data_IF_749950016055
#
_entry.id   IF_749950016055
#
_cell.length_a   1.000
_cell.length_b   1.000
_cell.length_c   1.000
_cell.angle_alpha   90.00
_cell.angle_beta   90.00
_cell.angle_gamma   90.00
#
_symmetry.space_group_name_H-M   'P 1'
#
loop_
_entity.id
_entity.type
_entity.pdbx_description
1 polymer ?
#
# COMPACT_ATOMS: atom_id res chain seq x y z
N UNK A 1 30.56 -5.69 8.97
CA UNK A 1 30.93 -6.20 10.09
C UNK A 1 31.23 -5.25 11.11
N UNK A 2 32.13 -4.10 10.46
CA UNK A 2 32.74 -3.37 11.40
C UNK A 2 31.55 -2.25 11.55
N UNK A 3 30.23 -2.02 10.54
CA UNK A 3 29.38 -1.01 10.63
C UNK A 3 28.02 -2.18 11.63
N UNK A 4 28.08 -3.27 11.79
CA UNK A 4 26.89 -3.52 12.46
C UNK A 4 25.80 -2.84 13.54
N UNK A 5 26.85 -2.65 14.83
CA UNK A 5 26.45 -1.41 15.52
C UNK A 5 25.64 -0.66 15.18
N UNK A 6 26.29 0.35 14.71
CA UNK A 6 25.45 1.54 13.55
C UNK A 6 24.44 1.38 12.64
N UNK A 7 24.44 0.17 12.19
CA UNK A 7 23.72 -0.11 11.06
C UNK A 7 21.95 -0.95 12.29
N UNK A 8 22.63 -1.20 13.23
CA UNK A 8 21.26 -2.15 14.20
C UNK A 8 20.65 -0.79 15.07
N UNK A 9 21.04 0.07 15.41
CA UNK A 9 20.46 1.43 15.98
C UNK A 9 19.62 2.32 15.14
N UNK A 10 19.60 1.72 13.55
CA UNK A 10 18.69 3.03 12.58
C UNK A 10 17.48 2.94 13.04
N UNK A 11 16.79 1.56 12.99
CA UNK A 11 15.26 1.24 13.07
C UNK A 11 14.83 2.26 14.63
N UNK A 12 15.14 2.03 15.60
CA UNK A 12 15.17 2.61 16.93
C UNK A 12 15.42 4.12 16.60
N UNK A 13 16.36 4.40 15.95
CA UNK A 13 16.87 6.25 15.66
C UNK A 13 16.07 6.47 14.61
N UNK A 14 15.11 6.28 14.00
CA UNK A 14 14.34 6.54 13.03
C UNK A 14 12.45 6.42 13.48
N UNK A 15 12.45 5.46 14.49
CA UNK A 15 10.87 5.58 15.10
C UNK A 15 11.02 6.55 16.31
N UNK A 16 12.33 6.83 17.07
CA UNK A 16 12.36 8.02 18.18
C UNK A 16 11.92 9.23 16.76
N UNK A 17 12.17 9.54 16.05
CA UNK A 17 12.11 10.94 15.26
C UNK A 17 11.24 10.74 14.65
N UNK A 18 10.60 9.91 14.47
CA UNK A 18 9.04 9.41 14.17
C UNK A 18 8.10 10.08 14.64
N UNK A 19 8.11 9.51 16.23
CA UNK A 19 7.53 9.88 17.40
C UNK A 19 7.50 11.08 17.47
N UNK A 20 8.89 11.83 17.72
CA UNK A 20 9.00 12.96 17.56
C UNK A 20 8.19 13.94 17.17
N UNK A 21 8.11 13.69 15.34
CA UNK A 21 7.27 14.60 14.90
C UNK A 21 5.70 14.34 14.78
N UNK A 22 5.66 13.06 15.20
CA UNK A 22 3.55 12.60 15.09
C UNK A 22 3.82 13.44 16.72
N UNK A 23 4.55 13.97 17.82
CA UNK A 23 3.90 14.73 18.77
C UNK A 23 3.74 16.59 18.16
N UNK A 24 4.84 17.07 17.05
CA UNK A 24 4.27 17.89 16.92
C UNK A 24 3.35 18.08 15.88
N UNK A 25 2.93 17.41 15.14
CA UNK A 25 1.97 17.12 13.63
C UNK A 25 0.73 16.90 14.15
N UNK A 26 0.75 16.18 14.98
CA UNK A 26 -0.51 15.21 15.19
C UNK A 26 -1.00 13.81 14.00
N UNK A 27 0.45 13.84 13.43
CA UNK A 27 0.26 12.51 11.96
C UNK A 27 0.46 11.41 13.02
N UNK A 28 0.80 10.42 12.20
CA UNK A 28 1.06 8.97 12.95
C UNK A 28 1.80 8.24 11.94
N UNK A 29 3.43 8.47 12.13
CA UNK A 29 4.23 7.65 11.37
C UNK A 29 4.88 6.36 12.00
N UNK A 30 5.40 5.49 11.50
CA UNK A 30 6.07 4.41 12.41
C UNK A 30 6.86 3.48 11.17
N UNK A 31 7.55 2.97 11.63
CA UNK A 31 8.74 2.47 10.48
C UNK A 31 7.75 1.27 9.50
N UNK A 32 6.40 0.63 10.25
CA UNK A 32 5.39 0.12 9.30
C UNK A 32 4.06 0.97 10.31
N UNK A 33 3.12 1.23 9.88
CA UNK A 33 1.74 1.59 9.95
C UNK A 33 0.62 0.08 9.43
N UNK A 34 0.46 -0.32 10.34
CA UNK A 34 -1.08 -0.68 10.34
C UNK A 34 -2.41 -0.30 10.07
N UNK A 35 -3.14 -0.14 9.09
CA UNK A 35 -4.62 0.46 9.32
C UNK A 35 -5.55 -0.02 8.24
N UNK A 36 -6.80 -0.67 9.17
CA UNK A 36 -7.49 -1.44 9.18
C UNK A 36 -8.39 -1.93 10.77
N UNK A 37 -9.69 -3.13 10.44
CA UNK A 37 -9.92 -3.59 11.36
C UNK A 37 -8.75 -4.54 12.75
N UNK A 38 -9.18 -3.64 13.90
CA UNK A 38 -8.39 -5.14 14.17
C UNK A 38 -8.47 -6.19 14.69
N UNK A 39 -8.98 -6.73 14.41
CA UNK A 39 -9.54 -8.13 14.34
C UNK A 39 -9.31 -8.57 12.60
N UNK A 40 -8.57 -7.85 11.99
CA UNK A 40 -8.59 -8.44 10.34
C UNK A 40 -7.86 -9.85 10.08
N UNK A 41 -8.64 -10.53 9.18
CA UNK A 41 -7.91 -11.83 9.06
C UNK A 41 -7.05 -11.65 7.51
N UNK A 42 -7.07 -10.66 7.00
CA UNK A 42 -6.51 -10.53 5.71
C UNK A 42 -6.18 -9.13 5.59
N UNK A 43 -4.35 -9.22 5.44
CA UNK A 43 -3.89 -7.94 5.39
C UNK A 43 -3.22 -7.19 4.04
N UNK A 44 -3.13 -6.26 3.26
CA UNK A 44 -1.67 -5.88 2.29
C UNK A 44 -1.17 -6.13 2.95
N UNK A 45 0.33 -5.99 2.52
CA UNK A 45 1.57 -4.96 2.79
C UNK A 45 1.74 -4.38 1.02
N UNK A 46 2.15 -2.94 1.36
CA UNK A 46 2.60 -2.16 0.54
C UNK A 46 3.61 -1.11 1.16
N UNK A 47 4.08 -0.50 0.07
CA UNK A 47 4.67 0.41 0.26
C UNK A 47 4.43 1.77 -0.43
N UNK A 48 5.01 3.20 -0.34
CA UNK A 48 4.89 4.14 -1.12
C UNK A 48 3.42 4.26 -1.70
N UNK A 49 3.09 5.39 -2.43
CA UNK A 49 1.52 6.04 -3.26
C UNK A 49 0.67 4.88 -3.25
N UNK A 50 0.83 3.79 -3.38
CA UNK A 50 -0.32 2.63 -3.60
C UNK A 50 -1.03 2.82 -2.16
N UNK A 51 -0.41 2.87 -1.19
CA UNK A 51 -1.00 3.11 0.19
C UNK A 51 -2.56 3.96 0.69
N UNK A 52 -2.45 4.99 -0.52
CA UNK A 52 -3.74 5.29 -0.32
C UNK A 52 -5.09 5.23 -1.09
N UNK A 53 -4.56 4.91 -2.05
CA UNK A 53 -5.06 3.87 -2.73
C UNK A 53 -5.58 3.05 -1.90
N UNK A 54 -5.07 1.87 -1.20
CA UNK A 54 -5.42 0.99 -0.40
C UNK A 54 -5.70 1.36 0.69
N UNK A 55 -5.57 2.86 1.50
CA UNK A 55 -6.25 2.74 2.64
C UNK A 55 -7.81 3.19 2.45
N UNK A 56 -8.06 3.66 1.19
CA UNK A 56 -9.46 3.94 0.66
C UNK A 56 -10.52 2.68 0.94
N UNK A 57 -9.79 1.61 0.12
CA UNK A 57 -10.08 0.32 -0.56
C UNK A 57 -10.30 -0.63 0.79
N UNK A 58 -9.41 -0.38 1.83
CA UNK A 58 -9.90 -0.77 3.45
C UNK A 58 -11.13 -0.22 4.04
N UNK A 59 -10.94 1.00 3.85
CA UNK A 59 -12.37 1.82 4.42
C UNK A 59 -13.05 0.75 3.76
N UNK A 60 -13.83 1.11 2.80
CA UNK A 60 -14.94 0.48 1.59
C UNK A 60 -14.97 -0.70 2.14
N UNK A 61 -14.07 -2.02 2.33
CA UNK A 61 -14.45 -2.74 2.36
C UNK A 61 -14.81 -3.27 3.68
N UNK A 62 -14.56 -2.38 4.62
CA UNK A 62 -14.45 -2.59 6.05
C UNK A 62 -16.28 -1.89 6.66
N UNK A 63 -16.44 -0.99 5.54
CA UNK A 63 -17.85 -0.47 5.41
C UNK A 63 -19.16 -1.26 5.23
N UNK A 64 -18.44 -1.56 4.29
CA UNK A 64 -18.90 -3.16 3.81
C UNK A 64 -19.51 -4.64 4.40
N UNK A 65 -18.44 -4.68 5.58
CA UNK A 65 -19.07 -5.71 6.63
C UNK A 65 -17.63 -6.49 6.72
N UNK A 66 -16.72 -6.43 6.01
CA UNK A 66 -15.50 -7.58 5.35
C UNK A 66 -14.86 -6.69 6.79
N UNK A 67 -13.78 -7.87 7.35
CA UNK A 67 -12.55 -7.02 8.58
C UNK A 67 -11.23 -7.45 7.63
N UNK A 68 -10.74 -6.29 7.07
CA UNK A 68 -9.66 -6.67 6.16
C UNK A 68 -8.29 -5.18 6.68
N UNK A 69 -7.16 -5.52 6.63
CA UNK A 69 -6.40 -4.09 6.74
C UNK A 69 -5.10 -4.15 5.97
N UNK A 70 -4.42 -3.48 6.01
CA UNK A 70 -3.12 -3.24 5.44
C UNK A 70 -1.79 -2.68 6.22
N UNK A 71 -0.67 -3.40 5.94
CA UNK A 71 0.80 -2.41 6.52
C UNK A 71 1.15 -1.80 5.80
N UNK A 72 1.51 -0.06 5.99
CA UNK A 72 2.34 0.31 4.95
C UNK A 72 3.69 0.31 5.58
N UNK A 73 4.58 0.01 4.40
CA UNK A 73 6.16 -0.01 4.74
C UNK A 73 6.65 1.59 4.58
N UNK A 74 7.49 2.70 5.77
CA UNK A 74 7.82 3.56 5.40
C UNK A 74 9.57 3.76 5.57
N UNK A 75 10.13 2.42 6.19
CA UNK A 75 10.87 2.56 6.80
C UNK A 75 11.83 0.79 5.78
N UNK A 76 12.08 0.42 4.59
CA UNK A 76 12.09 -0.39 3.80
C UNK A 76 13.63 -1.32 4.34
N UNK A 77 14.64 -0.08 4.78
CA UNK A 77 15.90 -1.06 5.15
C UNK A 77 16.67 0.14 6.01
N UNK A 78 17.45 -0.31 7.23
CA UNK A 78 17.32 -1.59 7.77
C UNK A 78 16.21 -2.27 7.74
N UNK A 79 15.47 -3.27 7.49
CA UNK A 79 13.98 -4.01 7.71
C UNK A 79 14.28 -4.41 9.20
N UNK A 80 13.48 -3.92 9.95
CA UNK A 80 13.00 -3.98 11.38
C UNK A 80 11.90 -5.03 11.70
N UNK A 81 12.31 -6.57 11.92
CA UNK A 81 11.95 -8.02 11.83
C UNK A 81 10.66 -7.36 13.20
N UNK A 82 11.42 -7.14 14.51
CA UNK A 82 10.62 -6.78 15.61
C UNK A 82 9.01 -5.96 14.87
N UNK A 83 9.52 -4.75 14.43
CA UNK A 83 8.74 -3.28 14.17
C UNK A 83 7.82 -4.03 13.37
N UNK A 84 7.76 -4.62 12.27
CA UNK A 84 7.09 -5.22 11.00
C UNK A 84 5.91 -6.73 11.78
N UNK A 85 6.63 -7.29 12.30
CA UNK A 85 5.37 -8.19 12.90
C UNK A 85 4.76 -8.06 14.27
N UNK A 86 5.25 -6.98 15.11
CA UNK A 86 4.48 -6.08 16.03
C UNK A 86 3.10 -5.24 15.21
N UNK A 87 3.43 -4.64 14.12
CA UNK A 87 2.09 -4.07 12.79
C UNK A 87 1.21 -5.24 12.72
N UNK A 88 1.84 -6.09 12.51
CA UNK A 88 0.38 -7.16 11.86
C UNK A 88 -0.59 -7.60 13.10
N UNK A 89 -1.73 -7.44 13.43
CA UNK A 89 -2.74 -8.17 13.82
C UNK A 89 -2.23 -9.80 14.28
N UNK A 90 -3.15 -9.92 15.43
CA UNK A 90 -2.73 -11.62 15.95
C UNK A 90 -3.59 -12.25 14.99
N UNK A 91 -4.35 -11.74 14.94
CA UNK A 91 -6.02 -12.24 13.98
C UNK A 91 -5.53 -12.56 12.44
N UNK A 92 -4.64 -12.03 12.02
CA UNK A 92 -4.39 -12.10 10.63
C UNK A 92 -4.18 -13.37 10.19
N UNK A 93 -4.27 -14.49 8.93
CA UNK A 93 -4.25 -15.92 8.44
C UNK A 93 -3.82 -15.42 6.70
N UNK A 94 -3.92 -14.70 6.52
CA UNK A 94 -3.40 -14.35 4.95
C UNK A 94 -2.98 -12.81 4.73
N UNK A 95 -1.81 -13.38 3.96
CA UNK A 95 -1.18 -11.69 3.36
C UNK A 95 -0.50 -12.20 2.12
N UNK A 96 -1.32 -10.74 1.28
CA UNK A 96 -1.03 -10.21 0.07
C UNK A 96 0.69 -8.85 -0.07
N UNK A 97 1.82 -9.57 -0.02
CA UNK A 97 2.52 -8.58 -0.64
C UNK A 97 2.12 -7.74 -2.06
N UNK A 98 2.49 -6.58 -2.08
CA UNK A 98 2.20 -6.08 -2.99
C UNK A 98 3.90 -5.53 -3.62
N UNK A 99 4.21 -5.42 -4.55
CA UNK A 99 5.74 -5.13 -5.23
C UNK A 99 5.58 -4.15 -6.36
N UNK A 100 6.01 -3.24 -6.61
CA UNK A 100 6.32 -2.17 -7.54
C UNK A 100 7.40 -2.10 -8.34
N UNK A 101 7.86 -3.74 -8.78
CA UNK A 101 9.01 -4.01 -9.25
C UNK A 101 8.53 -5.51 -9.76
N UNK A 102 9.81 -5.55 -10.70
CA UNK A 102 9.64 -7.32 -11.53
C UNK A 102 11.17 -7.46 -11.29
N UNK A 103 11.60 -8.58 -11.05
CA UNK A 103 13.03 -9.37 -10.74
C UNK A 103 12.78 -10.62 -11.60
N UNK A 104 13.71 -10.45 -12.52
CA UNK A 104 13.08 -11.98 -13.98
C UNK A 104 13.84 -12.76 -13.19
N UNK A 105 13.23 -14.04 -13.19
CA UNK A 105 13.96 -15.33 -12.41
C UNK A 105 14.22 -15.29 -10.80
N UNK A 106 14.07 -14.44 -10.44
CA UNK A 106 13.32 -14.47 -8.96
C UNK A 106 12.49 -15.12 -8.47
N UNK A 107 12.91 -15.32 -7.11
CA UNK A 107 11.29 -16.62 -6.47
C UNK A 107 10.68 -15.71 -5.97
N UNK A 108 10.67 -14.35 -6.31
CA UNK A 108 9.52 -13.26 -5.65
C UNK A 108 10.36 -12.23 -5.44
N UNK A 109 9.41 -11.09 -5.63
CA UNK A 109 9.69 -9.67 -5.86
C UNK A 109 10.47 -8.98 -3.93
N UNK A 110 11.29 -8.16 -4.22
CA UNK A 110 11.78 -8.01 -2.90
C UNK A 110 11.09 -7.44 -1.79
N UNK A 111 10.25 -7.30 -1.43
CA UNK A 111 9.42 -6.72 -0.40
C UNK A 111 8.05 -8.04 -0.12
N UNK A 112 7.88 -8.93 -1.28
CA UNK A 112 7.57 -10.02 -0.62
C UNK A 112 8.54 -11.35 0.24
N UNK A 113 9.82 -11.04 -0.25
CA UNK A 113 10.79 -11.95 -0.04
C UNK A 113 11.58 -11.41 1.29
N UNK A 114 11.50 -10.47 1.84
CA UNK A 114 11.39 -9.93 3.11
C UNK A 114 10.26 -10.09 4.39
N UNK A 115 9.30 -10.09 3.89
CA UNK A 115 7.79 -10.22 4.34
C UNK A 115 8.02 -11.59 5.07
N UNK A 116 8.47 -12.32 4.07
CA UNK A 116 8.38 -14.05 4.67
C UNK A 116 9.72 -14.66 4.91
N UNK A 117 10.35 -13.63 4.86
CA UNK A 117 11.63 -13.98 5.95
C UNK A 117 11.64 -13.36 7.77
N UNK A 118 10.89 -12.14 7.46
CA UNK A 118 10.87 -11.16 8.52
C UNK A 118 9.62 -12.26 9.28
N UNK A 119 8.84 -12.84 8.76
CA UNK A 119 7.27 -13.29 9.24
C UNK A 119 7.99 -14.64 10.28
N UNK A 120 9.17 -15.55 9.16
CA UNK A 120 9.59 -16.77 9.56
C UNK A 120 10.48 -16.41 10.46
N UNK A 121 11.01 -15.64 10.94
CA UNK A 121 11.88 -15.29 11.93
C UNK A 121 11.31 -15.06 13.46
N UNK A 122 9.99 -13.92 12.91
CA UNK A 122 9.05 -13.83 14.13
C UNK A 122 8.65 -14.91 14.80
N UNK A 123 8.95 -16.58 14.12
CA UNK A 123 7.52 -17.55 14.35
C UNK A 123 6.60 -17.84 14.07
N UNK A 124 5.68 -15.99 13.08
CA UNK A 124 4.70 -16.33 12.55
C UNK A 124 4.39 -17.01 11.35
N UNK A 125 4.81 -18.34 11.07
CA UNK A 125 4.41 -19.37 10.23
C UNK A 125 3.09 -20.06 9.62
N UNK A 126 2.28 -19.75 10.94
CA UNK A 126 1.03 -19.93 10.56
C UNK A 126 -0.07 -18.55 9.76
N UNK A 127 0.35 -17.79 8.91
CA UNK A 127 0.29 -16.99 8.03
C UNK A 127 0.45 -17.21 6.66
N UNK A 128 -0.73 -17.54 5.83
CA UNK A 128 -0.55 -17.61 4.41
C UNK A 128 -0.25 -15.91 3.51
N UNK A 129 1.22 -16.39 3.05
CA UNK A 129 1.75 -15.60 2.16
C UNK A 129 1.92 -15.37 0.89
N UNK A 130 0.82 -14.71 -0.13
CA UNK A 130 0.95 -14.44 -1.68
C UNK A 130 1.63 -13.23 -1.93
N UNK A 131 2.79 -13.30 -3.08
CA UNK A 131 3.05 -11.84 -3.81
C UNK A 131 2.41 -11.79 -4.66
N UNK A 132 1.97 -10.54 -4.92
CA UNK A 132 1.50 -9.55 -6.26
C UNK A 132 2.74 -8.16 -6.87
N UNK A 133 2.20 -8.31 -8.27
CA UNK A 133 3.35 -7.03 -8.33
C UNK A 133 2.10 -6.21 -9.44
N UNK A 134 2.44 -4.98 -9.25
CA UNK A 134 1.57 -3.88 -9.32
C UNK A 134 2.26 -2.55 -10.08
N UNK A 135 1.32 -1.88 -10.87
CA UNK A 135 1.77 -0.43 -10.63
C UNK A 135 3.35 -0.08 -11.49
N UNK A 136 3.95 -1.01 -12.52
CA UNK A 136 5.00 -0.65 -13.61
C UNK A 136 4.95 0.37 -14.24
N UNK A 137 5.76 1.04 -14.48
CA UNK A 137 6.13 2.23 -15.03
C UNK A 137 4.71 3.03 -15.45
N UNK A 138 4.26 3.06 -14.32
CA UNK A 138 2.93 4.51 -13.63
C UNK A 138 1.56 3.63 -14.28
N UNK A 139 1.39 2.36 -14.10
CA UNK A 139 0.43 1.73 -15.11
C UNK A 139 -0.24 2.11 -13.54
N UNK A 140 -2.12 2.45 -14.02
CA UNK A 140 -2.99 2.22 -13.03
C UNK A 140 -3.31 1.43 -11.92
N UNK A 141 -3.43 1.97 -10.50
CA UNK A 141 -3.59 0.71 -9.74
C UNK A 141 -4.54 1.50 -8.89
N UNK A 142 -6.08 0.87 -9.47
CA UNK A 142 -7.14 1.36 -9.05
C UNK A 142 -7.75 0.86 -7.50
N UNK A 143 -9.28 1.08 -7.18
CA UNK A 143 -9.49 0.85 -5.86
C UNK A 143 -9.95 -0.34 -6.58
N UNK A 144 -10.68 -1.17 -7.69
CA UNK A 144 -11.27 -2.11 -8.37
C UNK A 144 -10.38 -3.31 -8.25
N UNK A 145 -8.96 -2.80 -8.50
CA UNK A 145 -7.89 -3.54 -8.82
C UNK A 145 -7.47 -4.31 -7.25
N UNK A 146 -7.04 -3.52 -6.23
CA UNK A 146 -6.59 -3.76 -4.78
C UNK A 146 -7.99 -4.23 -4.07
N UNK A 147 -8.95 -4.57 -4.78
CA UNK A 147 -10.66 -5.45 -3.95
C UNK A 147 -10.08 -6.67 -4.98
N UNK A 148 -9.81 -7.01 -5.74
CA UNK A 148 -9.43 -7.99 -6.45
C UNK A 148 -8.37 -8.68 -5.87
N UNK A 149 -7.02 -8.22 -5.19
CA UNK A 149 -6.33 -8.40 -4.42
C UNK A 149 -6.79 -9.35 -2.68
N UNK A 150 -7.73 -8.60 -2.44
CA UNK A 150 -8.78 -9.20 -1.26
C UNK A 150 -9.35 -9.93 -1.47
N UNK A 151 -10.02 -10.01 -2.79
CA UNK A 151 -10.97 -11.27 -3.11
C UNK A 151 -9.92 -12.66 -3.53
N UNK A 152 -8.46 -12.03 -4.23
CA UNK A 152 -7.90 -13.76 -4.32
C UNK A 152 -7.81 -13.69 -2.60
N UNK A 153 -7.13 -13.15 -1.65
CA UNK A 153 -6.89 -13.49 -0.16
C UNK A 153 -7.71 -14.23 0.36
N UNK A 154 -9.63 -13.87 0.00
CA UNK A 154 -10.45 -14.75 0.80
C UNK A 154 -10.85 -16.29 0.38
N UNK A 155 -9.65 -16.59 -0.93
CA UNK A 155 -10.08 -17.94 -1.28
C UNK A 155 -9.66 -18.75 -0.74
N UNK A 156 -9.80 -20.56 -1.04
CA UNK A 156 -8.91 -21.52 -0.04
C UNK A 156 -7.57 -21.28 -0.22
N UNK A 157 -7.06 -21.34 -1.44
CA UNK A 157 -6.03 -21.15 -2.35
C UNK A 157 -5.60 -20.18 -3.40
N UNK A 158 -5.59 -18.73 -2.13
CA UNK A 158 -5.06 -17.24 -2.91
C UNK A 158 -3.75 -17.75 -4.03
N UNK A 159 -4.43 -17.53 -5.35
CA UNK A 159 -3.31 -17.05 -6.58
C UNK A 159 -1.74 -16.42 -6.00
N UNK A 160 -0.55 -17.29 -5.86
CA UNK A 160 0.72 -16.81 -5.96
C UNK A 160 1.46 -16.19 -6.95
N UNK A 161 2.18 -15.03 -7.16
CA UNK A 161 2.82 -14.76 -8.16
C UNK A 161 2.12 -13.89 -8.82
N UNK A 162 1.06 -13.21 -8.95
CA UNK A 162 0.01 -12.54 -9.28
C UNK A 162 0.32 -11.27 -9.99
N UNK A 163 -0.29 -10.69 -10.78
CA UNK A 163 -0.25 -9.45 -11.17
C UNK A 163 -1.78 -8.43 -11.24
N UNK A 164 -1.72 -7.36 -11.34
CA UNK A 164 -2.66 -6.38 -11.38
C UNK A 164 -2.54 -5.25 -12.00
N UNK A 165 -3.90 -5.17 -12.92
CA UNK A 165 -4.00 -3.78 -14.12
C UNK A 165 -2.82 -4.09 -15.38
N UNK A 166 -3.32 -5.37 -15.79
CA UNK A 166 -3.00 -6.25 -16.91
C UNK A 166 -3.65 -7.30 -17.04
N UNK A 167 -4.16 -7.77 -18.77
CA UNK A 167 -4.59 -8.87 -19.03
C UNK A 167 -3.49 -9.70 -19.49
N UNK A 168 -3.07 -11.05 -18.28
CA UNK A 168 -1.87 -11.60 -19.15
C UNK A 168 -2.58 -12.99 -19.41
N UNK A 169 -2.96 -13.04 -20.32
CA UNK A 169 -3.63 -14.20 -21.33
C UNK A 169 -2.57 -15.40 -21.82
N UNK A 170 -1.28 -15.07 -21.88
CA UNK A 170 0.29 -15.81 -21.75
C UNK A 170 0.30 -16.59 -20.65
N UNK A 171 0.66 -16.01 -19.50
CA UNK A 171 1.55 -16.72 -18.08
C UNK A 171 0.23 -16.95 -17.47
N UNK A 172 -0.78 -16.07 -17.61
CA UNK A 172 -2.39 -16.18 -16.43
C UNK A 172 -1.77 -15.87 -15.08
N UNK A 173 -1.08 -15.35 -14.87
CA UNK A 173 -0.78 -14.36 -13.36
C UNK A 173 -1.44 -13.44 -13.05
N UNK A 174 -2.43 -12.68 -14.21
CA UNK A 174 -3.67 -11.51 -13.80
C UNK A 174 -4.33 -12.26 -12.82
N UNK A 175 -5.02 -11.11 -12.06
CA UNK A 175 -6.35 -11.40 -11.24
C UNK A 175 -7.06 -10.65 -12.03
N UNK A 176 -8.37 -11.00 -11.86
CA UNK A 176 -9.86 -10.32 -12.82
C UNK A 176 -9.96 -9.53 -12.08
N UNK A 177 -10.69 -8.14 -12.09
CA UNK A 177 -10.80 -7.23 -11.23
C UNK A 177 -12.43 -6.92 -12.18
N UNK A 178 -13.04 -5.88 -11.27
CA UNK A 178 -13.74 -5.06 -11.60
C UNK A 178 -14.12 -4.03 -11.07
N UNK A 179 -14.26 -3.02 -11.72
CA UNK A 179 -14.18 -1.03 -11.36
C UNK A 179 -15.18 -0.71 -10.36
N UNK A 180 -14.99 -0.28 -9.04
CA UNK A 180 -15.66 -0.03 -7.93
C UNK A 180 -15.78 1.59 -7.92
N UNK A 181 -16.80 2.13 -7.59
CA UNK A 181 -16.96 3.54 -7.42
C UNK A 181 -16.98 3.40 -6.29
N UNK A 182 -16.39 4.44 -5.74
CA UNK A 182 -16.23 4.92 -4.26
C UNK A 182 -16.85 6.20 -3.95
N UNK A 183 -17.76 6.12 -3.01
CA UNK A 183 -18.80 7.28 -2.43
C UNK A 183 -17.56 8.43 -1.78
N UNK A 184 -17.57 9.45 -2.56
CA UNK A 184 -16.73 10.47 -1.87
C UNK A 184 -17.67 12.11 -1.68
N UNK A 185 -18.29 11.78 -0.20
CA UNK A 185 -19.53 13.04 0.12
C UNK A 185 -18.52 14.57 -0.05
N UNK A 186 -19.01 15.50 -0.79
CA UNK A 186 -18.42 16.97 -1.09
C UNK A 186 -17.23 17.22 -1.25
N UNK A 187 -16.53 15.69 -2.24
CA UNK A 187 -15.44 15.74 -3.41
C UNK A 187 -16.04 16.63 -4.77
N UNK A 188 -15.03 16.98 -5.44
CA UNK A 188 -15.52 17.61 -6.55
C UNK A 188 -14.54 16.97 -7.69
N UNK A 189 -14.72 16.35 -8.38
CA UNK A 189 -14.05 15.61 -9.86
C UNK A 189 -14.18 16.26 -10.74
N UNK A 190 -12.66 16.53 -11.25
CA UNK A 190 -12.76 17.33 -12.81
C UNK A 190 -11.95 16.47 -14.00
N UNK A 191 -12.31 16.60 -14.62
CA UNK A 191 -11.31 16.21 -15.90
C UNK A 191 -11.25 17.09 -17.43
N UNK A 192 -10.10 18.18 -17.16
CA UNK A 192 -9.60 18.54 -18.71
C UNK A 192 -8.93 18.23 -19.49
N UNK A 193 -9.24 18.17 -20.62
CA UNK A 193 -8.31 18.05 -22.06
C UNK A 193 -8.24 19.53 -22.27
N UNK A 194 -6.75 19.37 -22.94
CA UNK A 194 -6.04 20.62 -23.51
C UNK A 194 -5.16 19.87 -24.56
N UNK A 195 -4.86 21.13 -25.56
CA UNK A 195 -3.79 20.98 -26.37
C UNK A 195 -2.23 21.20 -26.19
N UNK A 196 -1.70 20.71 -26.27
CA UNK A 196 -0.21 20.90 -26.04
C UNK A 196 0.04 22.28 -26.23
N UNK A 197 0.62 23.16 -25.04
CA UNK A 197 0.80 24.71 -25.12
C UNK A 197 -0.44 25.31 -25.03
N UNK A 198 -1.72 25.19 -25.14
CA UNK A 198 -2.73 26.31 -24.80
C UNK A 198 -3.15 26.45 -23.48
N UNK A 199 -2.15 26.46 -22.39
CA UNK A 199 -2.40 27.15 -20.78
C UNK A 199 -3.05 26.16 -19.93
N UNK A 200 -3.77 25.26 -20.53
CA UNK A 200 -4.24 24.22 -19.67
C UNK A 200 -4.12 23.72 -18.33
N UNK A 201 -2.46 23.56 -18.45
CA UNK A 201 -2.00 23.05 -17.23
C UNK A 201 -1.99 24.06 -16.06
N UNK A 202 -1.28 24.94 -16.94
CA UNK A 202 -0.64 26.30 -16.03
C UNK A 202 -2.54 26.88 -15.41
N UNK A 203 -3.20 27.12 -16.07
CA UNK A 203 -4.45 27.30 -15.39
C UNK A 203 -4.51 26.40 -14.37
N UNK A 204 -4.90 24.98 -14.40
CA UNK A 204 -4.99 24.35 -13.53
C UNK A 204 -4.49 24.17 -12.43
N UNK A 205 -2.84 24.23 -12.36
CA UNK A 205 -2.03 24.40 -10.85
C UNK A 205 -2.22 25.83 -10.56
N UNK A 206 -2.39 27.21 -11.15
CA UNK A 206 -3.27 28.37 -10.73
C UNK A 206 -4.35 28.22 -9.60
N UNK A 207 -5.42 27.35 -10.09
CA UNK A 207 -7.16 27.47 -9.95
C UNK A 207 -6.39 26.30 -8.46
N UNK A 208 -5.76 25.15 -8.40
CA UNK A 208 -5.79 24.13 -6.83
C UNK A 208 -5.02 24.93 -5.86
N UNK A 209 -3.75 25.88 -6.34
CA UNK A 209 -3.32 26.63 -5.40
C UNK A 209 -3.58 27.63 -4.96
N UNK A 210 -5.28 28.58 -5.86
CA UNK A 210 -6.18 29.35 -5.29
C UNK A 210 -7.11 28.42 -4.51
N UNK A 211 -8.06 27.38 -4.91
CA UNK A 211 -8.46 26.57 -3.73
C UNK A 211 -7.88 25.75 -2.78
N UNK A 212 -6.70 25.68 -2.61
CA UNK A 212 -5.97 24.96 -1.15
C UNK A 212 -5.76 26.31 -0.62
N UNK A 213 -5.13 27.62 -0.83
CA UNK A 213 -4.86 28.58 0.26
C UNK A 213 -6.02 29.50 0.77
N UNK A 214 -6.72 29.50 -0.52
CA UNK A 214 -8.37 30.56 -0.18
C UNK A 214 -9.26 29.94 0.56
N UNK A 215 -9.58 28.62 -0.21
CA UNK A 215 -11.08 28.38 0.25
C UNK A 215 -10.87 27.21 1.40
N UNK A 216 -9.75 26.57 1.61
CA UNK A 216 -9.23 26.25 3.06
C UNK A 216 -9.92 24.82 2.73
N UNK A 217 -9.92 24.24 1.70
CA UNK A 217 -10.09 22.52 1.29
C UNK A 217 -8.54 21.51 0.69
N UNK A 218 -9.00 20.71 0.69
CA UNK A 218 -8.29 19.85 -0.07
C UNK A 218 -8.17 19.95 -0.81
N UNK A 219 -7.11 19.85 -1.81
CA UNK A 219 -6.78 20.12 -3.37
C UNK A 219 -5.75 19.27 -4.04
N UNK A 220 -6.25 18.51 -4.71
CA UNK A 220 -5.29 17.31 -5.72
C UNK A 220 -5.03 17.44 -7.40
N UNK A 221 -4.07 17.56 -7.87
CA UNK A 221 -3.88 17.82 -9.34
C UNK A 221 -2.92 16.02 -9.68
N UNK A 222 -3.51 15.66 -11.03
CA UNK A 222 -2.46 15.31 -11.65
C UNK A 222 -2.61 15.37 -13.13
#
# INVERSE_FOLDING_TARGET
EGANVKSATVPETVQHYMDEINKLTGRDYKLFNYYGAPDAEEVIVVMCSASEALKETVNYLNQNGRKVGMVQIHLYRPFSVKHFSDAIPATCKKIAVLDRSKEVGSVGEPVYLDVCTALNQAGRTDIQIVGGRYGLSSKDTTPGQLVAVYDNLAQDKPKNNFTIGINDDVTHTSLDYTEVEMDHPGQVSCKLWGLGGDGTVGANKNAITTIGLTANKYAQAY
#
